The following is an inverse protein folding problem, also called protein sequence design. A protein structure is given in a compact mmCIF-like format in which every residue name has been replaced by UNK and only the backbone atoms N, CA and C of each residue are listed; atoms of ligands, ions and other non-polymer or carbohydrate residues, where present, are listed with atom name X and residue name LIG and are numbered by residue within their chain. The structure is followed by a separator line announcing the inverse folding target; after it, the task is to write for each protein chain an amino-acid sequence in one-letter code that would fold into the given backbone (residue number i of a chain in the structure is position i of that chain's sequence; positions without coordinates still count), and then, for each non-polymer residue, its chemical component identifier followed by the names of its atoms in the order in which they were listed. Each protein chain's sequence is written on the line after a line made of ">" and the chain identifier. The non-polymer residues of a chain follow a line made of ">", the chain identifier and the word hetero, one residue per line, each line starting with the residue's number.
data_IF_199968873971
#
_entry.id   IF_199968873971
#
_cell.length_a   1.000
_cell.length_b   1.000
_cell.length_c   1.000
_cell.angle_alpha   90.00
_cell.angle_beta   90.00
_cell.angle_gamma   90.00
#
_symmetry.space_group_name_H-M   'P 1'
#
loop_
_entity.id
_entity.type
_entity.pdbx_description
1 polymer ?
#
# COMPACT_ATOMS: atom_id res chain seq x y z
N UNK A 1 -23.94 -11.47 -7.72
CA UNK A 1 -23.75 -11.38 -6.48
C UNK A 1 -23.81 -9.82 -6.65
N UNK A 2 -24.78 -9.80 -5.25
CA UNK A 2 -25.71 -8.84 -4.66
C UNK A 2 -24.90 -7.70 -4.07
N UNK A 3 -24.30 -6.85 -4.82
CA UNK A 3 -23.52 -5.95 -4.02
C UNK A 3 -24.79 -4.91 -3.44
N UNK A 4 -24.74 -5.47 -1.88
CA UNK A 4 -25.22 -4.11 -1.01
C UNK A 4 -24.32 -2.97 -1.02
N UNK A 5 -25.16 -2.17 -1.92
CA UNK A 5 -24.47 -0.43 -1.99
C UNK A 5 -25.65 -0.22 -0.92
N UNK A 6 -24.93 0.79 0.36
CA UNK A 6 -25.52 0.89 1.29
C UNK A 6 -25.13 2.93 1.15
N UNK A 7 -26.15 3.57 1.09
CA UNK A 7 -26.43 5.05 1.01
C UNK A 7 -25.23 5.47 2.09
N UNK A 8 -24.28 6.31 2.01
CA UNK A 8 -23.91 7.02 2.96
C UNK A 8 -24.23 8.48 2.90
N UNK A 9 -25.05 9.33 4.34
CA UNK A 9 -25.49 10.55 4.23
C UNK A 9 -24.05 11.35 4.33
N UNK A 10 -23.33 11.66 3.41
CA UNK A 10 -21.41 12.31 3.54
C UNK A 10 -22.25 13.93 2.89
N UNK A 11 -21.68 14.98 3.42
CA UNK A 11 -21.49 15.78 2.78
C UNK A 11 -20.71 16.03 1.81
N UNK A 12 -20.66 16.47 0.90
CA UNK A 12 -19.86 16.82 -0.34
C UNK A 12 -19.51 18.26 -0.61
N UNK A 13 -18.07 18.65 -0.85
CA UNK A 13 -18.17 20.27 -0.83
C UNK A 13 -18.66 20.32 -2.56
N UNK A 14 -19.41 21.57 -2.60
CA UNK A 14 -20.39 21.61 -3.56
C UNK A 14 -19.07 22.26 -4.65
N UNK A 15 -17.55 22.58 -4.32
CA UNK A 15 -16.99 22.95 -5.84
C UNK A 15 -16.36 21.50 -6.08
N UNK A 16 -16.08 20.51 -5.41
CA UNK A 16 -15.77 18.91 -6.16
C UNK A 16 -17.38 18.23 -6.48
N UNK A 17 -18.67 18.50 -5.93
CA UNK A 17 -19.66 18.34 -6.54
C UNK A 17 -19.85 18.67 -8.12
N UNK A 18 -19.36 20.05 -7.79
CA UNK A 18 -19.48 21.02 -9.90
C UNK A 18 -18.34 20.11 -10.98
N UNK A 19 -16.81 19.87 -10.32
CA UNK A 19 -15.86 19.29 -10.87
C UNK A 19 -16.06 18.20 -11.13
N UNK A 20 -16.81 17.11 -10.55
CA UNK A 20 -16.80 16.16 -10.62
C UNK A 20 -18.22 15.59 -11.67
N UNK A 21 -19.46 16.55 -11.48
CA UNK A 21 -20.42 16.97 -12.91
C UNK A 21 -19.35 17.51 -13.81
N UNK A 22 -18.65 18.42 -14.01
CA UNK A 22 -18.35 18.84 -15.12
C UNK A 22 -16.96 18.06 -16.16
N UNK A 23 -16.22 17.34 -15.62
CA UNK A 23 -15.69 16.32 -15.63
C UNK A 23 -16.24 14.71 -16.03
N UNK A 24 -17.21 14.46 -15.30
CA UNK A 24 -17.41 13.09 -15.44
C UNK A 24 -19.07 12.66 -15.94
N UNK A 25 -19.17 11.59 -16.83
CA UNK A 25 -20.91 11.50 -17.14
C UNK A 25 -21.52 10.90 -16.11
N UNK A 26 -22.76 11.37 -15.90
CA UNK A 26 -23.78 11.37 -14.34
C UNK A 26 -23.47 9.55 -14.20
N UNK A 27 -24.11 8.44 -15.45
CA UNK A 27 -23.64 7.40 -15.00
C UNK A 27 -22.34 6.88 -13.95
N UNK A 28 -20.80 7.58 -14.69
CA UNK A 28 -19.66 7.03 -13.95
C UNK A 28 -19.73 7.49 -12.74
N UNK A 29 -20.02 8.76 -12.43
CA UNK A 29 -19.65 9.51 -11.02
C UNK A 29 -19.49 8.58 -9.48
N UNK A 30 -20.80 7.72 -9.97
CA UNK A 30 -20.61 6.94 -8.29
C UNK A 30 -19.60 5.72 -8.21
N UNK A 31 -19.62 5.36 -9.72
CA UNK A 31 -18.15 4.29 -10.25
C UNK A 31 -16.61 5.45 -9.39
N UNK A 32 -16.95 6.47 -10.01
CA UNK A 32 -15.42 6.93 -9.74
C UNK A 32 -15.32 7.65 -8.39
N UNK A 33 -16.48 7.89 -7.72
CA UNK A 33 -16.13 8.52 -6.02
C UNK A 33 -16.00 7.20 -5.22
N UNK A 34 -16.59 6.05 -5.73
CA UNK A 34 -16.38 4.64 -4.88
C UNK A 34 -14.81 4.26 -5.20
N UNK A 35 -14.09 4.55 -6.47
CA UNK A 35 -12.85 4.07 -6.75
C UNK A 35 -11.52 5.27 -6.08
N UNK A 36 -12.05 6.34 -6.25
CA UNK A 36 -11.47 7.97 -5.51
C UNK A 36 -11.16 7.36 -3.74
N UNK A 37 -12.67 6.91 -3.33
CA UNK A 37 -12.46 6.43 -2.20
C UNK A 37 -11.46 5.26 -1.55
N UNK A 38 -11.71 3.99 -2.33
CA UNK A 38 -11.14 3.20 -1.97
C UNK A 38 -9.26 3.11 -2.09
N UNK A 39 -8.74 4.16 -2.84
CA UNK A 39 -7.89 4.73 -3.33
C UNK A 39 -7.11 5.23 -2.12
N UNK A 40 -7.73 6.27 -1.89
CA UNK A 40 -7.53 7.13 -0.31
C UNK A 40 -7.27 6.64 0.45
N UNK A 41 -8.41 5.72 1.04
CA UNK A 41 -8.47 4.45 2.35
C UNK A 41 -7.26 3.47 2.03
N UNK A 42 -6.92 2.93 1.31
CA UNK A 42 -5.40 2.29 1.00
C UNK A 42 -4.49 2.83 1.03
N UNK A 43 -4.48 4.32 0.63
CA UNK A 43 -3.24 5.24 0.98
C UNK A 43 -2.83 5.58 2.68
N UNK A 44 -4.56 5.79 3.40
CA UNK A 44 -4.26 5.98 4.65
C UNK A 44 -3.60 4.87 5.45
N UNK A 45 -4.15 4.09 5.22
CA UNK A 45 -3.89 2.50 5.56
C UNK A 45 -2.71 1.63 5.41
N UNK A 46 -2.16 2.23 4.25
CA UNK A 46 -0.55 2.25 3.55
C UNK A 46 0.28 3.03 5.00
N UNK A 47 0.10 4.10 5.26
CA UNK A 47 0.67 5.28 5.98
C UNK A 47 0.49 5.11 7.48
N UNK A 48 -0.43 4.69 7.63
CA UNK A 48 -0.89 3.83 9.04
C UNK A 48 0.25 2.65 9.67
N UNK A 49 0.21 1.86 8.33
CA UNK A 49 0.78 0.62 8.70
C UNK A 49 2.57 1.14 8.26
N UNK A 50 3.18 1.75 7.81
CA UNK A 50 4.51 2.77 7.88
C UNK A 50 4.80 3.14 8.70
N UNK A 51 4.27 3.96 9.45
CA UNK A 51 4.31 4.87 10.74
C UNK A 51 5.22 3.95 11.57
N UNK A 52 4.70 2.84 12.24
CA UNK A 52 5.18 1.88 13.17
C UNK A 52 5.99 1.18 12.81
N UNK A 53 6.35 0.84 11.57
CA UNK A 53 7.33 -0.33 10.96
C UNK A 53 8.66 0.38 10.28
N UNK A 54 8.54 1.53 9.92
CA UNK A 54 9.83 2.66 9.95
C UNK A 54 10.47 2.61 11.19
N UNK A 55 11.81 2.01 11.67
CA UNK A 55 12.48 1.73 12.13
C UNK A 55 12.42 -0.01 13.11
N UNK A 56 11.77 -0.64 12.61
CA UNK A 56 11.56 -1.95 13.09
C UNK A 56 12.93 -2.79 12.63
N UNK A 57 13.80 -2.49 11.07
CA UNK A 57 14.51 -3.08 10.69
C UNK A 57 16.62 -2.17 10.89
N UNK A 58 16.17 -2.17 12.50
CA UNK A 58 16.98 -1.46 13.26
C UNK A 58 18.13 -2.36 13.64
N UNK A 59 18.90 -2.02 14.12
CA UNK A 59 20.46 -3.12 14.78
C UNK A 59 19.69 -3.48 15.97
N UNK A 60 18.96 -2.61 16.36
CA UNK A 60 18.35 -3.14 17.60
C UNK A 60 17.54 -4.30 17.75
N UNK A 61 17.23 -4.63 17.23
CA UNK A 61 15.57 -6.04 16.69
C UNK A 61 16.52 -6.61 15.54
N UNK A 62 17.39 -6.70 15.11
CA UNK A 62 18.19 -7.53 14.19
C UNK A 62 19.70 -7.76 14.26
N UNK A 63 20.20 -8.53 14.80
CA UNK A 63 22.08 -8.70 14.99
C UNK A 63 22.84 -8.60 14.29
N UNK A 64 21.76 -9.98 12.96
CA UNK A 64 21.98 -9.91 11.59
C UNK A 64 22.24 -8.74 10.29
N UNK A 65 21.35 -7.78 10.87
CA UNK A 65 22.00 -6.28 10.18
C UNK A 65 22.48 -5.27 10.55
N UNK A 66 23.48 -5.50 11.97
CA UNK A 66 24.50 -4.73 12.33
C UNK A 66 25.57 -4.55 11.20
N UNK A 67 26.21 -5.55 10.47
CA UNK A 67 27.04 -5.33 9.70
C UNK A 67 26.83 -4.84 8.24
N UNK A 68 25.09 -4.02 8.94
CA UNK A 68 24.60 -3.21 6.71
C UNK A 68 23.96 -4.57 6.32
N UNK A 69 23.17 -3.62 5.76
CA UNK A 69 21.62 -4.76 5.08
C UNK A 69 22.21 -5.34 4.03
N UNK A 70 23.10 -4.30 3.11
CA UNK A 70 23.93 -4.87 1.77
C UNK A 70 24.31 -5.98 1.74
N UNK A 71 25.41 -6.09 3.24
CA UNK A 71 26.23 -6.92 3.63
C UNK A 71 25.65 -8.61 3.76
N UNK A 72 24.60 -8.22 4.71
CA UNK A 72 23.29 -9.45 5.10
C UNK A 72 22.69 -9.66 3.75
N UNK A 73 22.33 -8.74 2.32
CA UNK A 73 21.90 -9.61 1.28
C UNK A 73 22.74 -10.05 0.41
N UNK A 74 24.13 -10.07 0.52
CA UNK A 74 25.36 -10.55 -0.10
C UNK A 74 25.30 -11.76 0.66
N UNK A 75 25.72 -12.39 1.97
CA UNK A 75 25.66 -13.50 2.31
C UNK A 75 24.36 -14.25 2.42
N UNK A 76 23.01 -13.90 1.91
CA UNK A 76 22.21 -14.80 1.47
C UNK A 76 22.30 -14.96 -0.04
N UNK A 77 22.62 -14.37 -0.66
CA UNK A 77 22.93 -14.49 -1.99
C UNK A 77 24.20 -15.60 -2.51
N UNK A 78 25.10 -15.30 -1.66
CA UNK A 78 26.17 -16.39 -1.58
C UNK A 78 25.57 -17.46 -0.89
N UNK A 79 24.72 -17.73 -0.38
CA UNK A 79 24.11 -18.84 0.53
C UNK A 79 23.16 -20.03 -0.80
N UNK A 80 22.40 -18.88 -1.07
CA UNK A 80 21.80 -19.72 -2.59
C UNK A 80 22.36 -20.25 -3.87
N UNK A 81 23.29 -19.24 -4.11
CA UNK A 81 24.20 -20.16 -5.11
C UNK A 81 25.01 -21.27 -4.80
N UNK A 82 25.51 -21.39 -3.45
CA UNK A 82 26.43 -22.23 -3.19
C UNK A 82 25.40 -24.09 -2.98
N UNK A 83 23.77 -23.71 -2.77
CA UNK A 83 22.64 -24.17 -2.72
C UNK A 83 22.56 -25.09 -4.05
N UNK A 84 22.53 -24.90 -5.41
CA UNK A 84 22.62 -24.75 -6.77
C UNK A 84 23.82 -25.72 -7.02
N UNK A 85 24.77 -25.64 -5.98
CA UNK A 85 26.18 -26.09 -6.77
C UNK A 85 26.78 -27.83 -6.00
N UNK A 86 25.62 -27.50 -4.76
CA UNK A 86 25.40 -29.03 -3.94
C UNK A 86 24.76 -29.90 -4.23
N UNK A 87 23.69 -29.98 -4.99
CA UNK A 87 22.90 -30.53 -5.50
C UNK A 87 22.98 -31.00 -6.53
N UNK A 88 24.37 -31.22 -7.40
CA UNK A 88 25.19 -31.43 -8.58
C UNK A 88 25.90 -32.58 -8.75
#
# INVERSE_FOLDING_TARGET
>A
MNSLTKQANSALPEDLLQELKSTIPKWEQSRVVAEGLRNELKRIKFKKALQPNCGTWKDEKHSELRRGTRRFIRSLRKSSRLKGFADK
#
